data_IF_627928521473
#
_entry.id   IF_627928521473
#
_cell.length_a   1.000
_cell.length_b   1.000
_cell.length_c   1.000
_cell.angle_alpha   90.00
_cell.angle_beta   90.00
_cell.angle_gamma   90.00
#
_symmetry.space_group_name_H-M   'P 1'
#
loop_
_entity.id
_entity.type
_entity.pdbx_description
1 polymer ?
#
# COMPACT_ATOMS: atom_id res chain seq x y z
N UNK A 1 12.18 15.63 -5.02
CA UNK A 1 12.55 14.92 -5.82
C UNK A 1 13.09 14.09 -5.33
N UNK A 2 13.02 13.23 -6.08
CA UNK A 2 13.26 11.50 -5.69
C UNK A 2 14.11 10.83 -7.50
N UNK A 3 15.11 10.01 -6.62
CA UNK A 3 15.78 9.20 -7.94
C UNK A 3 15.94 8.28 -7.55
N UNK A 4 15.71 7.19 -8.23
CA UNK A 4 16.09 5.74 -8.27
C UNK A 4 16.43 5.09 -9.58
N UNK A 5 17.17 3.63 -9.34
CA UNK A 5 17.42 3.19 -10.88
C UNK A 5 16.14 3.05 -11.72
N UNK A 6 15.39 2.88 -11.12
CA UNK A 6 14.09 2.08 -11.82
C UNK A 6 13.21 3.50 -12.47
N UNK A 7 13.06 5.24 -11.68
CA UNK A 7 12.19 5.52 -12.15
C UNK A 7 13.25 6.47 -12.82
N UNK A 8 14.87 6.52 -12.69
CA UNK A 8 15.71 8.08 -13.01
C UNK A 8 15.80 8.89 -12.16
N UNK A 9 14.60 9.61 -12.17
CA UNK A 9 13.63 10.98 -11.21
C UNK A 9 12.48 10.95 -11.32
N UNK A 10 11.30 11.38 -10.12
CA UNK A 10 10.02 11.45 -9.74
C UNK A 10 9.88 13.41 -9.09
N UNK A 11 8.97 14.09 -9.84
CA UNK A 11 8.64 14.79 -8.83
C UNK A 11 7.40 14.63 -8.54
N UNK A 12 7.19 15.06 -7.01
CA UNK A 12 5.87 14.82 -6.60
C UNK A 12 5.14 16.51 -6.13
N UNK A 13 4.37 16.67 -6.57
CA UNK A 13 3.70 18.32 -5.95
C UNK A 13 2.11 17.48 -4.99
N UNK A 14 1.80 18.17 -4.40
CA UNK A 14 0.84 17.85 -3.37
C UNK A 14 -0.16 19.61 -2.78
N UNK A 15 -0.92 19.92 -3.11
CA UNK A 15 -1.54 21.23 -2.89
C UNK A 15 -3.03 20.47 -1.94
N UNK A 16 -3.29 21.26 -0.87
CA UNK A 16 -4.13 21.16 0.46
C UNK A 16 -4.93 22.29 0.59
N UNK A 17 -6.08 22.64 -0.08
CA UNK A 17 -7.20 23.22 0.75
C UNK A 17 -8.16 23.21 2.06
N UNK A 18 -7.96 23.51 2.54
CA UNK A 18 -9.41 23.56 3.75
C UNK A 18 -10.19 24.83 3.86
N UNK A 19 -11.81 24.25 3.40
CA UNK A 19 -12.51 25.70 3.13
C UNK A 19 -13.60 25.45 4.94
N UNK A 20 -13.31 26.51 5.76
CA UNK A 20 -14.22 26.55 6.72
C UNK A 20 -15.68 26.93 6.33
N UNK A 21 -16.52 26.59 6.01
CA UNK A 21 -17.85 26.73 5.93
C UNK A 21 -18.85 26.34 6.80
N UNK A 22 -20.36 25.97 6.50
CA UNK A 22 -21.33 25.46 7.39
C UNK A 22 -20.47 24.07 7.51
N UNK A 23 -20.64 23.51 6.29
CA UNK A 23 -19.76 21.85 6.21
C UNK A 23 -18.03 22.48 6.24
N UNK A 24 -17.45 21.49 7.15
CA UNK A 24 -16.38 22.05 6.98
C UNK A 24 -15.83 20.71 5.47
N UNK A 25 -14.64 21.45 4.54
CA UNK A 25 -14.17 20.81 3.78
C UNK A 25 -13.26 20.68 3.02
N UNK A 26 -12.45 19.31 2.64
CA UNK A 26 -10.64 19.71 2.65
C UNK A 26 -10.58 18.96 1.25
N UNK A 27 -9.84 19.68 0.16
CA UNK A 27 -9.37 19.40 -1.81
C UNK A 27 -8.35 19.29 -1.27
N UNK A 28 -7.44 18.20 -1.58
CA UNK A 28 -6.19 17.98 -1.83
C UNK A 28 -6.14 16.92 -3.21
N UNK A 29 -5.23 17.85 -4.28
CA UNK A 29 -4.58 17.39 -5.00
C UNK A 29 -3.31 16.80 -4.95
N UNK A 30 -3.15 15.72 -5.76
CA UNK A 30 -1.40 15.53 -5.60
C UNK A 30 -1.06 14.90 -7.00
N UNK A 31 -0.09 15.36 -7.71
CA UNK A 31 0.26 15.13 -8.88
C UNK A 31 1.92 14.39 -8.64
N UNK A 32 2.18 13.38 -9.53
CA UNK A 32 3.44 12.83 -9.41
C UNK A 32 3.78 12.79 -10.80
N UNK A 33 4.96 13.53 -11.69
CA UNK A 33 5.65 13.10 -12.49
C UNK A 33 6.89 12.52 -12.81
N UNK A 34 6.78 11.88 -13.76
CA UNK A 34 8.14 10.88 -14.00
C UNK A 34 7.59 9.88 -15.36
N UNK A 35 9.04 8.54 -14.87
CA UNK A 35 8.53 7.74 -15.75
C UNK A 35 7.38 7.05 -15.70
N UNK A 36 6.62 7.16 -14.30
CA UNK A 36 5.25 6.49 -14.22
C UNK A 36 4.80 7.79 -13.41
N UNK A 37 3.46 8.30 -14.13
CA UNK A 37 3.07 9.49 -13.69
C UNK A 37 1.45 9.03 -12.89
N UNK A 38 1.22 10.11 -12.02
CA UNK A 38 -0.13 9.50 -11.42
C UNK A 38 -0.95 11.22 -11.31
N UNK A 39 -2.33 10.88 -11.09
CA UNK A 39 -2.89 12.66 -10.46
C UNK A 39 -3.51 11.84 -9.71
N UNK A 40 -4.05 12.25 -8.42
CA UNK A 40 -5.24 12.07 -7.28
C UNK A 40 -5.80 13.40 -7.02
N UNK A 41 -7.05 13.05 -6.74
CA UNK A 41 -7.36 13.63 -6.05
C UNK A 41 -8.79 13.93 -4.82
N UNK A 42 -8.28 13.81 -3.77
CA UNK A 42 -9.26 13.73 -2.46
C UNK A 42 -10.48 14.53 -2.24
N UNK A 43 -11.25 14.54 -1.95
CA UNK A 43 -12.72 15.70 -1.72
C UNK A 43 -12.79 15.06 -0.33
N UNK A 44 -12.52 15.30 0.74
CA UNK A 44 -13.30 15.47 2.36
C UNK A 44 -14.12 16.30 2.57
N UNK A 45 -15.67 15.98 3.24
CA UNK A 45 -16.26 16.91 4.27
C UNK A 45 -17.08 16.40 5.52
N UNK A 46 -17.23 17.09 6.29
CA UNK A 46 -17.96 16.79 7.74
C UNK A 46 -18.94 17.19 7.81
N UNK A 47 -20.15 16.55 7.07
CA UNK A 47 -21.40 16.69 7.44
C UNK A 47 -21.96 16.03 9.15
N UNK A 48 -22.28 17.10 9.87
CA UNK A 48 -22.99 16.88 10.92
C UNK A 48 -24.48 15.82 10.57
N UNK A 49 -24.14 14.35 11.16
CA UNK A 49 -23.79 14.00 12.24
C UNK A 49 -22.76 13.11 11.80
N UNK A 50 -22.51 13.23 10.98
CA UNK A 50 -21.42 11.88 10.20
C UNK A 50 -19.65 13.03 10.36
N UNK A 51 -18.61 12.68 10.60
CA UNK A 51 -17.24 13.14 10.98
C UNK A 51 -16.65 13.52 9.68
N UNK A 52 -17.10 12.23 8.56
CA UNK A 52 -15.95 12.41 7.65
C UNK A 52 -16.26 11.55 6.50
N UNK A 53 -16.99 12.32 5.39
CA UNK A 53 -17.17 11.86 3.60
C UNK A 53 -16.34 12.03 3.57
N UNK A 54 -15.32 10.89 2.55
CA UNK A 54 -14.46 10.95 1.51
C UNK A 54 -14.72 11.00 0.40
N UNK A 55 -14.14 11.39 -0.44
CA UNK A 55 -14.42 11.06 -2.31
C UNK A 55 -12.79 11.10 -2.67
N UNK A 56 -12.52 9.79 -3.12
CA UNK A 56 -10.82 10.04 -3.74
C UNK A 56 -10.93 9.57 -5.78
N UNK A 57 -10.99 9.77 -6.09
CA UNK A 57 -9.95 9.68 -7.71
C UNK A 57 -8.81 9.69 -7.88
N UNK A 58 -8.38 8.54 -8.11
CA UNK A 58 -7.15 8.58 -8.50
C UNK A 58 -5.98 7.88 -10.46
N UNK A 59 -5.89 8.73 -11.23
CA UNK A 59 -5.23 7.82 -12.11
C UNK A 59 -3.78 7.54 -11.85
N UNK A 60 -3.38 6.58 -12.14
CA UNK A 60 -1.84 6.24 -12.60
C UNK A 60 -1.68 5.69 -13.87
N UNK A 61 -0.22 5.63 -14.49
CA UNK A 61 0.52 5.02 -15.67
C UNK A 61 1.09 4.38 -14.77
N UNK A 62 1.62 3.06 -15.42
CA UNK A 62 2.42 2.56 -14.63
C UNK A 62 3.17 1.81 -15.56
N UNK A 63 4.72 1.63 -15.74
CA UNK A 63 6.11 0.87 -16.60
C UNK A 63 6.32 0.71 -15.25
N UNK A 64 6.30 -1.34 -15.02
CA UNK A 64 6.87 -1.82 -14.08
C UNK A 64 7.56 -3.52 -14.66
N UNK A 65 8.94 -3.15 -14.22
CA UNK A 65 10.12 -4.18 -14.18
C UNK A 65 9.32 -5.10 -13.41
N UNK A 66 9.15 -6.36 -13.92
CA UNK A 66 8.88 -7.88 -12.69
C UNK A 66 10.62 -8.86 -12.76
N UNK A 67 10.77 -9.18 -11.44
CA UNK A 67 12.07 -9.55 -11.54
C UNK A 67 11.70 -11.64 -10.67
N UNK A 68 12.71 -11.99 -11.21
CA UNK A 68 13.09 -13.37 -10.16
C UNK A 68 13.97 -13.77 -10.68
N UNK A 69 14.85 -13.92 -9.36
CA UNK A 69 15.75 -14.39 -8.97
C UNK A 69 17.25 -13.24 -9.26
N UNK A 70 16.90 -12.08 -8.99
CA UNK A 70 17.37 -10.98 -9.58
C UNK A 70 17.66 -10.21 -10.72
N UNK A 71 17.22 -11.35 -11.58
CA UNK A 71 16.88 -10.86 -12.94
C UNK A 71 15.37 -10.33 -13.74
N UNK A 72 16.10 -9.22 -14.05
CA UNK A 72 14.43 -8.92 -15.18
C UNK A 72 13.90 -10.12 -15.69
N UNK A 73 12.42 -10.58 -15.61
CA UNK A 73 12.06 -11.49 -16.01
C UNK A 73 10.79 -11.01 -17.15
N UNK A 74 9.98 -9.62 -17.14
CA UNK A 74 9.21 -8.71 -17.88
C UNK A 74 9.05 -7.75 -17.46
N UNK A 75 8.07 -7.29 -18.16
CA UNK A 75 7.71 -5.70 -17.80
C UNK A 75 6.01 -5.31 -18.22
N UNK A 76 5.32 -4.80 -17.07
CA UNK A 76 4.18 -4.77 -17.43
C UNK A 76 4.25 -2.92 -17.51
N UNK A 77 3.22 -2.63 -18.40
CA UNK A 77 2.79 -1.31 -18.70
C UNK A 77 1.02 -1.16 -18.76
N UNK A 78 0.29 -0.22 -17.98
CA UNK A 78 -0.53 -0.28 -17.40
C UNK A 78 -1.30 1.46 -16.67
N UNK A 79 -2.62 1.57 -17.26
CA UNK A 79 -2.96 2.80 -16.82
C UNK A 79 -3.72 1.86 -15.76
N UNK A 80 -3.93 2.69 -14.45
CA UNK A 80 -4.81 2.31 -13.30
C UNK A 80 -5.78 3.50 -12.60
N UNK A 81 -6.81 3.30 -12.51
CA UNK A 81 -8.09 4.52 -12.40
C UNK A 81 -8.45 3.30 -10.44
N UNK A 82 -8.95 4.26 -9.63
CA UNK A 82 -9.69 4.42 -8.87
C UNK A 82 -10.23 5.49 -8.09
N UNK A 83 -11.58 4.61 -7.99
CA UNK A 83 -12.30 5.71 -7.86
C UNK A 83 -12.73 4.81 -6.12
N UNK A 84 -13.02 6.21 -4.98
CA UNK A 84 -13.21 5.57 -3.49
C UNK A 84 -14.21 6.59 -2.48
N UNK A 85 -15.25 6.22 -1.91
CA UNK A 85 -16.11 6.31 -1.23
C UNK A 85 -15.91 5.89 0.34
N UNK A 86 -15.58 6.30 1.09
CA UNK A 86 -14.86 6.18 2.44
C UNK A 86 -16.02 7.22 3.45
N UNK A 87 -16.11 6.89 4.46
CA UNK A 87 -16.55 6.81 6.00
C UNK A 87 -15.53 6.54 7.29
N UNK A 88 -15.12 7.90 7.32
CA UNK A 88 -14.05 7.93 8.01
C UNK A 88 -14.35 8.46 9.76
N UNK A 89 -14.10 8.19 11.13
CA UNK A 89 -14.32 8.64 12.11
C UNK A 89 -12.77 8.25 13.20
N UNK A 90 -13.08 9.41 14.39
CA UNK A 90 -11.91 9.17 15.17
C UNK A 90 -12.23 8.58 16.06
N UNK A 91 -12.13 7.24 16.23
CA UNK A 91 -13.11 6.12 17.26
C UNK A 91 -12.05 6.29 18.90
N UNK A 92 -10.77 6.50 18.93
CA UNK A 92 -10.15 7.07 20.43
C UNK A 92 -9.05 7.92 19.70
N UNK A 93 -8.37 8.65 20.22
CA UNK A 93 -7.59 9.42 20.33
C UNK A 93 -5.87 9.56 19.29
N UNK A 94 -5.97 7.95 19.48
CA UNK A 94 -5.31 7.65 18.25
C UNK A 94 -5.38 6.34 17.51
N UNK A 95 -6.76 5.99 17.30
CA UNK A 95 -7.29 5.10 16.40
C UNK A 95 -8.40 5.82 15.21
N UNK A 96 -7.94 5.73 13.93
CA UNK A 96 -8.62 6.19 13.08
C UNK A 96 -9.31 4.63 12.29
N UNK A 97 -11.32 4.72 11.89
CA UNK A 97 -11.31 3.85 11.54
C UNK A 97 -12.23 4.38 9.97
N UNK A 98 -12.13 3.38 9.11
CA UNK A 98 -13.08 3.71 7.73
C UNK A 98 -13.09 2.46 7.23
N UNK A 99 -14.64 2.71 7.10
CA UNK A 99 -15.50 1.71 5.71
C UNK A 99 -16.14 2.91 4.47
N UNK A 100 -15.67 2.13 3.34
CA UNK A 100 -16.18 2.54 2.24
C UNK A 100 -16.17 1.53 1.15
N UNK A 101 -16.43 2.21 -0.05
CA UNK A 101 -16.90 1.28 -1.43
C UNK A 101 -15.32 1.51 -2.25
N UNK A 102 -14.82 1.15 -2.93
CA UNK A 102 -13.86 1.49 -4.17
C UNK A 102 -13.81 0.04 -5.32
N UNK A 103 -13.51 1.48 -6.35
CA UNK A 103 -13.75 0.72 -7.35
C UNK A 103 -12.02 0.96 -8.22
N UNK A 104 -11.55 -0.24 -9.00
CA UNK A 104 -10.52 -0.34 -9.70
C UNK A 104 -10.55 -0.84 -10.94
N UNK A 105 -9.94 -0.25 -11.84
CA UNK A 105 -9.78 -0.36 -13.15
C UNK A 105 -8.11 -0.31 -13.67
N UNK A 106 -7.99 -1.47 -14.30
CA UNK A 106 -7.06 -2.14 -14.77
C UNK A 106 -7.04 -2.01 -16.09
N UNK A 107 -6.07 -1.29 -17.01
CA UNK A 107 -6.10 -1.15 -18.83
C UNK A 107 -4.46 -1.65 -18.87
N UNK A 108 -4.48 -2.93 -19.68
CA UNK A 108 -3.14 -3.30 -19.68
C UNK A 108 -2.68 -3.10 -21.08
N UNK A 109 -1.75 -1.80 -21.35
CA UNK A 109 -0.91 -1.73 -23.37
C UNK A 109 0.02 -2.95 -22.99
N UNK A 110 0.33 -3.57 -22.17
CA UNK A 110 1.79 -4.58 -22.09
C UNK A 110 1.36 -5.68 -20.95
N UNK A 111 1.48 -6.69 -21.33
CA UNK A 111 1.85 -8.00 -20.27
C UNK A 111 2.38 -9.11 -20.76
N UNK A 112 3.42 -9.23 -20.52
CA UNK A 112 4.41 -10.10 -21.22
C UNK A 112 4.75 -11.11 -20.12
N UNK A 113 3.60 -11.60 -19.40
CA UNK A 113 3.45 -13.44 -18.60
C UNK A 113 2.69 -14.34 -19.52
N UNK A 114 3.14 -15.37 -19.92
CA UNK A 114 2.48 -16.36 -20.49
C UNK A 114 1.67 -17.08 -20.28
N UNK A 115 0.44 -17.00 -21.03
CA UNK A 115 -1.13 -17.03 -20.59
C UNK A 115 -1.88 -15.94 -20.22
N UNK A 116 -1.26 -14.38 -20.16
CA UNK A 116 -1.59 -13.31 -20.05
C UNK A 116 -2.15 -12.37 -21.09
N UNK A 117 -3.66 -12.43 -21.48
CA UNK A 117 -3.93 -11.71 -22.30
C UNK A 117 -4.20 -10.24 -22.21
N UNK A 118 -3.73 -9.09 -22.86
CA UNK A 118 -3.66 -7.81 -22.99
C UNK A 118 -5.14 -7.26 -22.70
N UNK A 119 -5.62 -6.85 -21.97
CA UNK A 119 -7.13 -6.56 -21.50
C UNK A 119 -6.98 -5.42 -20.79
N UNK A 120 -8.55 -5.49 -20.08
CA UNK A 120 -9.24 -4.54 -19.07
C UNK A 120 -9.93 -5.48 -17.84
N UNK A 121 -8.99 -5.32 -16.51
CA UNK A 121 -9.75 -5.95 -15.55
C UNK A 121 -10.14 -4.35 -14.57
N UNK A 122 -11.20 -5.07 -14.24
CA UNK A 122 -11.93 -4.19 -13.17
C UNK A 122 -12.52 -5.07 -11.78
N UNK A 123 -12.35 -4.36 -10.75
CA UNK A 123 -12.90 -4.86 -9.36
C UNK A 123 -13.75 -3.63 -8.65
N UNK A 124 -14.82 -4.47 -7.95
CA UNK A 124 -15.13 -3.55 -7.05
C UNK A 124 -14.85 -3.98 -5.67
N UNK A 125 -14.88 -2.99 -4.35
CA UNK A 125 -14.79 -3.99 -3.49
C UNK A 125 -14.91 -3.33 -2.24
N UNK A 126 -15.62 -3.70 -1.17
CA UNK A 126 -16.19 -3.37 -0.12
C UNK A 126 -14.75 -3.18 1.14
N UNK A 127 -14.24 -2.40 1.37
CA UNK A 127 -13.17 -1.61 2.53
C UNK A 127 -13.74 -1.62 4.19
N UNK A 128 -13.00 -2.28 4.66
CA UNK A 128 -12.64 -1.93 6.55
C UNK A 128 -11.31 -1.77 7.02
N UNK A 129 -10.94 -0.34 7.26
CA UNK A 129 -9.61 -0.09 7.83
C UNK A 129 -9.29 0.34 8.97
N UNK A 130 -8.54 0.00 9.82
CA UNK A 130 -8.20 1.08 11.24
C UNK A 130 -6.66 1.31 10.81
N UNK A 131 -6.71 2.37 11.82
CA UNK A 131 -5.36 3.06 11.56
C UNK A 131 -4.99 3.03 12.93
N UNK A 132 -3.84 3.14 13.95
CA UNK A 132 -3.41 2.89 14.94
C UNK A 132 -1.94 4.00 15.15
N UNK A 133 -2.02 5.02 15.30
CA UNK A 133 -0.15 6.00 15.89
C UNK A 133 -0.36 6.71 17.32
N UNK A 134 0.87 6.42 17.56
CA UNK A 134 1.54 6.93 18.45
C UNK A 134 3.03 7.87 18.56
N UNK A 135 3.14 7.39 17.31
CA UNK A 135 4.67 8.45 16.78
C UNK A 135 4.42 9.74 17.40
N UNK A 136 5.82 9.81 17.67
CA UNK A 136 5.99 11.35 18.47
C UNK A 136 6.48 12.20 17.37
N UNK A 137 6.69 11.61 16.13
CA UNK A 137 7.02 12.90 15.02
C UNK A 137 6.70 12.11 13.81
N UNK A 138 6.68 12.88 12.70
CA UNK A 138 6.32 12.19 11.32
C UNK A 138 7.31 11.89 10.80
N UNK A 139 8.43 12.48 10.62
CA UNK A 139 9.48 12.15 10.34
C UNK A 139 10.47 11.46 11.24
N UNK A 140 11.06 10.76 11.52
CA UNK A 140 12.16 10.10 11.99
C UNK A 140 11.93 9.97 13.64
N UNK A 141 10.37 9.51 13.78
CA UNK A 141 10.08 9.09 15.33
C UNK A 141 11.10 8.50 15.95
N UNK A 142 11.12 8.91 17.43
CA UNK A 142 12.15 8.81 18.37
C UNK A 142 11.65 7.26 19.55
N UNK A 143 9.58 7.74 19.38
CA UNK A 143 9.53 6.39 20.48
C UNK A 143 7.69 5.79 19.91
N UNK A 144 7.32 5.07 20.42
CA UNK A 144 5.43 4.72 19.69
C UNK A 144 5.57 4.31 18.41
N UNK A 145 4.39 3.48 18.46
CA UNK A 145 3.84 2.54 17.63
C UNK A 145 2.84 2.72 16.37
N UNK A 146 3.05 2.60 15.12
CA UNK A 146 2.24 2.96 13.77
C UNK A 146 1.56 1.51 13.44
N UNK A 147 0.70 1.19 13.68
CA UNK A 147 -0.48 0.23 13.47
C UNK A 147 -1.35 0.36 12.23
N UNK A 148 -1.52 -0.83 10.99
CA UNK A 148 -2.47 -0.26 10.13
C UNK A 148 -3.40 -1.97 9.66
N UNK A 149 -4.80 -2.19 9.92
CA UNK A 149 -5.06 -3.33 9.22
C UNK A 149 -6.28 -2.62 8.52
N UNK A 150 -5.94 -4.11 7.29
CA UNK A 150 -7.74 -3.42 6.79
C UNK A 150 -7.62 -4.63 6.29
N UNK A 151 -9.18 -4.89 5.70
CA UNK A 151 -9.81 -5.61 4.92
C UNK A 151 -10.55 -5.28 3.83
N UNK A 152 -10.69 -6.29 2.78
CA UNK A 152 -11.19 -5.93 1.76
C UNK A 152 -11.48 -7.42 1.04
N UNK A 153 -13.18 -7.09 0.88
CA UNK A 153 -13.86 -8.06 -0.06
C UNK A 153 -13.90 -7.63 -1.84
N UNK A 154 -13.26 -8.01 -2.16
CA UNK A 154 -13.40 -7.72 -3.84
C UNK A 154 -14.84 -8.64 -4.78
N UNK A 155 -15.39 -7.89 -5.62
CA UNK A 155 -16.21 -8.64 -6.86
C UNK A 155 -15.59 -7.99 -7.96
N UNK A 156 -16.51 -8.63 -8.84
CA UNK A 156 -17.06 -7.66 -10.32
C UNK A 156 -17.36 -7.01 -10.37
N UNK A 157 -19.27 -6.83 -9.67
CA UNK A 157 -20.12 -5.49 -9.50
C UNK A 157 -20.19 -5.53 -8.32
N UNK A 158 -21.33 -4.13 -7.67
CA UNK A 158 -22.07 -4.71 -6.91
C UNK A 158 -23.06 -6.01 -6.31
N UNK A 159 -23.56 -6.34 -7.25
CA UNK A 159 -24.07 -7.34 -6.53
C UNK A 159 -23.89 -9.11 -7.33
N UNK A 160 -23.01 -9.16 -7.89
CA UNK A 160 -22.37 -10.72 -8.33
C UNK A 160 -21.14 -10.36 -9.22
N UNK A 161 -21.08 -12.07 -9.39
CA UNK A 161 -19.48 -12.11 -10.20
C UNK A 161 -19.86 -12.46 -11.65
N UNK A 162 -18.84 -11.62 -12.42
CA UNK A 162 -19.30 -12.08 -13.96
C UNK A 162 -17.58 -12.84 -14.52
N UNK A 163 -17.08 -13.23 -13.95
CA UNK A 163 -15.74 -13.26 -14.36
C UNK A 163 -14.87 -14.55 -13.51
N UNK A 164 -14.72 -13.62 -12.18
CA UNK A 164 -14.19 -14.35 -10.76
C UNK A 164 -14.92 -14.04 -9.71
N UNK A 165 -14.63 -15.84 -9.15
CA UNK A 165 -14.97 -15.88 -8.04
C UNK A 165 -14.71 -14.96 -6.83
N UNK A 166 -15.36 -14.48 -5.40
CA UNK A 166 -15.07 -13.43 -4.73
C UNK A 166 -14.01 -13.91 -3.93
N UNK A 167 -13.07 -12.88 -3.60
CA UNK A 167 -12.20 -13.02 -2.80
C UNK A 167 -11.47 -12.26 -1.68
N UNK A 168 -11.70 -12.23 -0.92
CA UNK A 168 -10.54 -10.92 0.47
C UNK A 168 -9.30 -11.25 0.26
N UNK A 169 -8.97 -10.05 0.96
CA UNK A 169 -7.95 -9.48 1.04
C UNK A 169 -7.63 -8.64 2.71
N UNK A 170 -6.62 -9.96 3.59
CA UNK A 170 -6.34 -8.80 4.57
C UNK A 170 -5.30 -8.14 4.16
N UNK A 171 -4.93 -7.40 5.21
CA UNK A 171 -3.38 -6.26 4.57
C UNK A 171 -3.28 -5.75 6.46
N UNK A 172 -2.18 -6.17 6.62
CA UNK A 172 -1.84 -5.56 8.26
C UNK A 172 -0.11 -4.99 8.10
N UNK A 173 -0.15 -3.79 8.68
CA UNK A 173 1.48 -3.59 9.05
C UNK A 173 1.36 -2.79 10.78
N UNK A 174 2.32 -3.00 11.60
CA UNK A 174 2.56 -2.75 12.50
C UNK A 174 4.40 -2.49 12.48
N UNK A 175 4.27 -1.37 13.09
CA UNK A 175 6.02 -0.60 13.13
C UNK A 175 6.27 -0.02 14.47
N UNK A 176 6.95 -0.03 15.68
CA UNK A 176 7.85 0.63 16.74
C UNK A 176 8.97 1.23 16.15
N UNK A 177 9.11 1.73 17.34
CA UNK A 177 10.60 2.78 18.02
C UNK A 177 11.03 2.33 19.39
N UNK A 178 11.58 1.65 19.37
CA UNK A 178 12.09 1.30 20.59
C UNK A 178 13.37 2.13 20.96
N UNK A 179 13.65 3.23 21.84
CA UNK A 179 15.05 3.91 22.03
C UNK A 179 15.80 3.25 22.65
N UNK A 180 16.78 2.80 22.31
CA UNK A 180 18.32 2.04 23.31
C UNK A 180 18.61 3.01 24.28
N UNK A 181 19.36 4.05 23.58
CA UNK A 181 20.21 5.17 23.81
C UNK A 181 19.49 6.34 23.11
N UNK A 182 19.83 7.35 23.86
CA UNK A 182 19.44 8.72 22.79
C UNK A 182 19.74 9.15 21.46
N UNK A 183 20.71 8.32 21.19
CA UNK A 183 21.23 8.25 19.57
C UNK A 183 20.85 6.75 18.98
N UNK A 184 20.79 5.63 19.45
CA UNK A 184 20.09 4.61 18.73
C UNK A 184 19.07 4.33 18.95
N UNK A 185 18.21 3.35 17.95
CA UNK A 185 16.64 3.00 18.00
C UNK A 185 16.93 2.01 17.35
N UNK A 186 15.94 0.87 17.54
CA UNK A 186 15.55 0.03 17.41
C UNK A 186 13.95 -0.20 16.42
N UNK A 187 14.01 -0.55 15.10
CA UNK A 187 12.55 0.00 14.46
C UNK A 187 12.16 -1.43 14.32
N UNK A 188 11.48 -2.28 15.30
CA UNK A 188 10.56 -3.47 14.67
C UNK A 188 9.55 -3.32 14.08
N UNK A 189 9.59 -3.93 12.97
CA UNK A 189 8.31 -3.78 11.76
C UNK A 189 8.14 -5.26 11.18
N UNK A 190 6.09 -5.34 11.56
CA UNK A 190 5.75 -6.89 10.75
C UNK A 190 4.53 -6.15 9.59
N UNK A 191 4.83 -6.74 8.85
CA UNK A 191 3.55 -6.10 7.04
C UNK A 191 3.25 -8.17 6.66
N UNK A 192 1.75 -7.67 6.76
CA UNK A 192 0.99 -8.80 6.53
C UNK A 192 0.35 -8.96 4.93
N UNK A 193 0.33 -9.52 4.25
CA UNK A 193 -1.22 -9.43 3.68
C UNK A 193 -1.64 -10.93 2.80
N UNK A 194 -3.00 -11.60 3.21
CA UNK A 194 -3.35 -12.67 2.96
C UNK A 194 -4.40 -12.88 2.09
N UNK A 195 -4.67 -13.32 1.23
CA UNK A 195 -5.45 -13.21 -0.24
C UNK A 195 -6.33 -14.78 0.22
N UNK A 196 -7.52 -14.71 0.35
CA UNK A 196 -8.55 -15.80 0.80
C UNK A 196 -9.27 -15.64 -0.16
N UNK A 197 -9.23 -16.70 -1.50
CA UNK A 197 -10.36 -17.25 -2.27
C UNK A 197 -9.78 -18.11 -3.45
N UNK A 198 -10.74 -18.51 -4.22
CA UNK A 198 -10.08 -19.24 -5.64
C UNK A 198 -9.94 -18.10 -6.49
N UNK A 199 -9.00 -18.74 -7.82
CA UNK A 199 -8.99 -17.79 -8.88
C UNK A 199 -8.54 -16.34 -8.95
N UNK A 200 -7.77 -16.36 -7.87
CA UNK A 200 -7.32 -14.93 -7.84
C UNK A 200 -6.74 -14.27 -8.75
N UNK A 201 -7.01 -13.50 -9.34
CA UNK A 201 -6.28 -12.53 -10.75
C UNK A 201 -5.09 -12.09 -10.46
N UNK A 202 -3.79 -12.36 -11.38
CA UNK A 202 -2.98 -11.91 -10.45
C UNK A 202 -2.16 -10.76 -11.22
N UNK A 203 -3.15 -9.61 -11.03
CA UNK A 203 -2.98 -8.03 -10.99
C UNK A 203 -3.32 -8.04 -9.14
N UNK A 204 -3.59 -8.77 -8.70
CA UNK A 204 -4.25 -8.92 -7.33
C UNK A 204 -3.23 -9.32 -6.16
N UNK A 205 -2.37 -10.29 -6.51
CA UNK A 205 -1.07 -11.14 -5.86
C UNK A 205 -0.41 -10.26 -4.97
N UNK A 206 -0.15 -10.58 -3.83
CA UNK A 206 1.02 -9.97 -3.27
C UNK A 206 2.44 -9.44 -3.77
N UNK A 207 2.65 -8.21 -4.28
CA UNK A 207 4.08 -8.38 -4.49
C UNK A 207 4.82 -8.05 -3.57
N UNK A 208 6.57 -8.90 -3.18
CA UNK A 208 7.63 -8.07 -2.56
C UNK A 208 8.53 -7.55 -3.06
N UNK A 209 8.80 -6.82 -2.47
CA UNK A 209 10.42 -6.29 -2.91
C UNK A 209 10.61 -4.81 -2.76
N UNK A 210 11.50 -4.25 -2.44
CA UNK A 210 12.29 -2.80 -2.44
C UNK A 210 11.80 -2.18 -1.12
N UNK A 211 12.19 -0.59 -0.88
CA UNK A 211 12.02 -0.35 0.25
C UNK A 211 10.96 0.54 0.83
N UNK A 212 10.10 0.65 -0.18
CA UNK A 212 8.72 1.36 0.38
C UNK A 212 7.50 0.35 -0.01
N UNK A 213 6.72 -0.24 0.94
CA UNK A 213 5.31 -0.38 0.67
C UNK A 213 4.71 0.34 -0.08
N UNK A 214 3.86 -0.15 -0.99
CA UNK A 214 2.99 0.40 -2.31
C UNK A 214 3.93 0.97 -3.24
N UNK A 215 5.11 1.41 -3.42
CA UNK A 215 5.35 2.21 -3.92
C UNK A 215 4.83 1.50 -5.72
N UNK A 216 5.46 0.74 -6.08
CA UNK A 216 4.83 0.20 -7.53
C UNK A 216 3.72 -0.15 -7.60
N UNK A 217 3.21 -1.31 -7.08
CA UNK A 217 1.91 -1.43 -6.81
C UNK A 217 1.16 -1.70 -5.68
N UNK A 218 0.46 -0.94 -5.40
CA UNK A 218 -0.72 -0.87 -4.10
C UNK A 218 -0.53 -1.74 -2.98
N UNK A 219 -0.45 -3.36 -3.75
CA UNK A 219 -0.15 -4.80 -2.80
C UNK A 219 1.20 -4.93 -2.73
N UNK A 220 1.97 -4.01 -2.91
CA UNK A 220 4.06 -4.14 -2.82
C UNK A 220 3.96 -4.41 -1.05
N UNK A 221 4.47 -5.38 -0.67
CA UNK A 221 5.33 -5.62 0.82
C UNK A 221 6.53 -4.87 0.73
N UNK A 222 7.13 -4.20 1.53
CA UNK A 222 8.96 -3.77 1.36
C UNK A 222 9.65 -5.07 1.81
N UNK A 223 10.89 -5.02 0.98
CA UNK A 223 11.77 -6.29 1.62
C UNK A 223 12.97 -5.82 0.91
N UNK A 224 14.22 -5.15 2.11
CA UNK A 224 15.11 -4.18 1.41
C UNK A 224 16.11 -5.31 1.14
N UNK A 225 16.75 -5.40 0.07
CA UNK A 225 17.52 -5.81 -0.50
C UNK A 225 17.56 -6.83 -1.74
N UNK A 226 16.17 -7.07 -2.19
CA UNK A 226 15.84 -7.62 -3.74
C UNK A 226 15.19 -6.49 -4.90
N UNK A 227 14.84 -6.82 -5.66
CA UNK A 227 14.49 -5.86 -6.18
C UNK A 227 12.72 -5.63 -6.11
N UNK A 228 12.22 -4.63 -7.05
CA UNK A 228 10.65 -3.33 -6.35
C UNK A 228 9.85 -4.38 -6.44
N UNK A 229 9.79 -5.24 -7.55
CA UNK A 229 9.19 -6.57 -7.78
C UNK A 229 9.30 -7.88 -7.65
N UNK A 230 9.77 -8.68 -7.09
CA UNK A 230 10.64 -10.18 -7.24
C UNK A 230 9.91 -10.99 -7.34
N UNK A 231 8.88 -11.03 -6.20
CA UNK A 231 7.85 -12.04 -5.59
C UNK A 231 6.61 -12.14 -5.57
N UNK A 232 5.68 -12.67 -6.20
CA UNK A 232 4.51 -13.00 -6.06
C UNK A 232 3.84 -13.63 -5.68
N UNK A 233 3.06 -13.87 -4.89
CA UNK A 233 2.28 -15.11 -3.69
C UNK A 233 0.74 -14.16 -3.10
N UNK A 234 0.14 -15.41 -2.78
CA UNK A 234 -1.28 -14.88 -2.40
C UNK A 234 -0.98 -14.77 -0.96
N UNK A 235 -0.03 -15.38 0.14
CA UNK A 235 0.07 -15.24 1.49
C UNK A 235 1.46 -14.60 1.35
N UNK A 236 1.63 -13.02 2.38
CA UNK A 236 3.20 -12.61 2.54
C UNK A 236 3.06 -12.37 3.81
N UNK A 237 4.25 -12.60 4.28
CA UNK A 237 4.54 -12.20 6.21
C UNK A 237 6.01 -11.80 6.11
N UNK A 238 6.49 -10.75 6.07
CA UNK A 238 7.34 -9.81 6.17
C UNK A 238 7.71 -9.68 7.72
N UNK A 239 8.64 -9.88 8.69
CA UNK A 239 9.42 -9.51 9.54
C UNK A 239 10.76 -8.48 9.18
N UNK A 240 10.55 -7.29 9.40
CA UNK A 240 11.93 -6.41 9.68
C UNK A 240 12.14 -5.92 10.57
N UNK A 241 13.67 -5.79 11.10
CA UNK A 241 14.04 -4.90 12.07
C UNK A 241 15.39 -4.19 11.64
N UNK A 242 14.71 -3.00 11.95
CA UNK A 242 16.05 -1.53 11.57
C UNK A 242 16.20 -0.96 12.55
N UNK A 243 17.61 -1.06 12.47
CA UNK A 243 18.66 -0.38 13.68
C UNK A 243 19.31 1.28 12.48
N UNK A 244 18.86 2.23 13.73
CA UNK A 244 18.67 3.61 14.00
C UNK A 244 19.77 4.09 14.19
N UNK A 245 21.43 4.39 14.09
CA UNK A 245 22.31 5.46 14.81
C UNK A 245 22.33 6.95 14.36
N UNK A 246 22.05 8.15 15.46
CA UNK A 246 22.37 9.22 15.06
C UNK A 246 23.03 9.31 14.91
N UNK A 247 24.17 10.20 13.66
CA UNK A 247 25.02 10.61 13.89
C UNK A 247 25.61 11.71 14.17
N UNK A 248 24.88 12.60 14.12
CA UNK A 248 24.69 14.14 14.11
C UNK A 248 23.50 14.93 14.73
N UNK A 249 23.27 16.21 14.13
CA UNK A 249 21.89 16.64 14.25
C UNK A 249 20.67 16.32 13.23
N UNK A 250 20.91 16.07 11.58
CA UNK A 250 20.10 15.75 10.60
C UNK A 250 20.54 14.53 10.18
N UNK A 251 21.77 13.70 10.69
CA UNK A 251 21.97 12.58 9.76
C UNK A 251 22.31 11.14 10.58
N UNK A 252 21.39 9.93 9.98
CA UNK A 252 21.30 8.85 10.32
C UNK A 252 21.76 7.79 9.69
N UNK A 253 22.71 7.04 10.42
CA UNK A 253 22.73 5.58 9.61
C UNK A 253 21.84 4.36 10.30
N UNK A 254 21.46 3.55 9.18
CA UNK A 254 20.44 2.67 9.40
C UNK A 254 21.19 1.29 8.54
N UNK A 255 20.56 0.15 9.42
CA UNK A 255 20.85 -1.24 9.40
C UNK A 255 19.84 -1.50 8.93
N UNK A 256 19.05 -2.36 7.91
CA UNK A 256 18.26 -3.09 7.47
C UNK A 256 17.83 -4.80 7.51
N UNK A 257 17.65 -5.64 8.66
CA UNK A 257 17.78 -7.01 8.11
C UNK A 257 15.94 -7.51 8.21
N UNK A 258 15.80 -8.21 6.95
CA UNK A 258 14.15 -8.91 6.74
C UNK A 258 14.42 -10.17 6.53
N UNK A 259 12.88 -10.77 6.96
CA UNK A 259 12.69 -12.23 7.06
C UNK A 259 11.73 -12.13 6.34
N UNK A 260 11.05 -13.35 5.38
CA UNK A 260 10.03 -13.43 4.86
C UNK A 260 9.51 -14.89 4.27
N UNK A 261 8.04 -15.05 5.06
CA UNK A 261 7.81 -16.14 4.94
C UNK A 261 6.27 -16.10 3.72
N UNK A 262 6.25 -17.02 2.37
CA UNK A 262 5.27 -16.67 1.45
C UNK A 262 4.69 -18.00 1.25
N UNK A 263 2.82 -18.25 0.72
CA UNK A 263 3.26 -19.19 0.36
C UNK A 263 1.31 -19.18 -0.24
N UNK A 264 1.22 -20.00 -1.22
CA UNK A 264 0.05 -19.86 -2.25
C UNK A 264 -1.09 -20.15 -1.51
N UNK A 265 -1.12 -20.96 -0.10
CA UNK A 265 -2.49 -20.87 1.02
C UNK A 265 -2.02 -20.23 1.95
N UNK A 266 -3.01 -19.66 2.81
CA UNK A 266 -2.93 -19.31 4.50
C UNK A 266 -2.22 -20.36 5.38
N UNK A 267 -2.76 -21.30 4.68
CA UNK A 267 -2.48 -22.70 5.49
C UNK A 267 -1.55 -23.27 5.28
N UNK A 268 -0.27 -23.32 4.35
CA UNK A 268 0.88 -23.18 3.84
C UNK A 268 1.94 -22.32 4.63
N UNK A 269 1.57 -21.35 4.92
CA UNK A 269 2.09 -20.47 5.70
C UNK A 269 1.74 -20.60 7.46
N UNK A 270 0.92 -21.10 7.69
CA UNK A 270 0.48 -21.48 9.21
C UNK A 270 1.33 -22.83 9.36
N UNK A 271 1.54 -23.56 8.61
CA UNK A 271 2.34 -24.88 8.88
C UNK A 271 3.85 -24.68 8.94
N UNK A 272 4.21 -23.20 7.92
CA UNK A 272 5.79 -23.11 8.23
C UNK A 272 6.14 -22.17 10.03
N UNK A 273 5.30 -21.78 10.27
CA UNK A 273 5.33 -21.23 11.64
C UNK A 273 5.55 -22.00 12.62
N UNK A 274 4.65 -23.20 12.71
CA UNK A 274 4.54 -24.07 13.53
C UNK A 274 5.03 -25.17 13.77
#
# INVERSE_FOLDING_TARGET
IHFDSEETASLLINVTSNFRGKVPTTLSLTGRLGKRYAARIDYGFEPAPLKNIGLAYMFQYNDINFYRYGDKSHNSTFRYHLGELSFSDVWYKNVRFAIGLRYELYDYDKFLYQGFDVGTEHFFSYFAQMHYETFDKAYFPTKGISARASYSLYTDNFTGYDGHAPFSAIKGYCQGVVPVTRRFSILPAIYGRFLIGKDIPYSKLNAMGGDVQGRFLQQQLPFVGINNVELMRNTLLIGSMKFRQRMGSVHYLTLTGNYALSASKLRYLLEQIG
#
